data_IF_171600507703
#
_entry.id   IF_171600507703
#
_cell.length_a   1.000
_cell.length_b   1.000
_cell.length_c   1.000
_cell.angle_alpha   90.00
_cell.angle_beta   90.00
_cell.angle_gamma   90.00
#
_symmetry.space_group_name_H-M   'P 1'
#
loop_
_entity.id
_entity.type
_entity.pdbx_description
1 polymer ?
#
# COMPACT_ATOMS: atom_id res chain seq x y z
N UNK A 1 -20.42 -30.46 7.11
CA UNK A 1 -20.67 -30.87 5.19
C UNK A 1 -20.84 -29.37 4.70
N UNK A 2 -21.74 -28.14 5.40
CA UNK A 2 -22.07 -27.26 4.83
C UNK A 2 -20.70 -26.26 4.46
N UNK A 3 -19.60 -26.80 5.60
CA UNK A 3 -18.56 -25.38 5.71
C UNK A 3 -17.63 -25.82 4.62
N UNK A 4 -17.55 -27.33 4.38
CA UNK A 4 -16.76 -27.21 2.96
C UNK A 4 -17.14 -26.94 1.70
N UNK A 5 -18.24 -26.95 1.03
CA UNK A 5 -18.45 -26.58 0.09
C UNK A 5 -18.52 -24.73 0.26
N UNK A 6 -18.43 -24.34 1.11
CA UNK A 6 -18.54 -22.60 1.64
C UNK A 6 -16.49 -22.54 1.19
N UNK A 7 -15.83 -23.62 1.52
CA UNK A 7 -14.48 -23.31 1.61
C UNK A 7 -13.99 -23.82 -0.11
N UNK A 8 -14.84 -24.47 -0.03
CA UNK A 8 -14.31 -25.49 -1.90
C UNK A 8 -14.20 -23.59 -2.65
N UNK A 9 -15.28 -23.21 -2.18
CA UNK A 9 -16.08 -21.86 -3.24
C UNK A 9 -15.15 -20.78 -2.66
N UNK A 10 -14.70 -20.81 -1.85
CA UNK A 10 -13.78 -19.78 -1.50
C UNK A 10 -12.43 -19.68 -2.46
N UNK A 11 -12.28 -21.17 -2.44
CA UNK A 11 -10.91 -21.21 -3.20
C UNK A 11 -10.89 -21.23 -4.41
N UNK A 12 -12.12 -21.55 -4.83
CA UNK A 12 -12.13 -21.30 -6.12
C UNK A 12 -12.73 -20.06 -6.81
N UNK A 13 -12.78 -19.22 -5.67
CA UNK A 13 -13.13 -17.54 -6.51
C UNK A 13 -11.04 -17.05 -6.56
N UNK A 14 -10.63 -17.20 -5.54
CA UNK A 14 -9.49 -16.93 -5.20
C UNK A 14 -8.58 -17.33 -6.77
N UNK A 15 -8.81 -18.72 -7.06
CA UNK A 15 -8.17 -19.31 -8.00
C UNK A 15 -8.66 -18.52 -9.52
N UNK A 16 -9.93 -18.45 -9.59
CA UNK A 16 -10.32 -17.49 -11.05
C UNK A 16 -9.82 -16.21 -11.05
N UNK A 17 -9.47 -15.61 -9.89
CA UNK A 17 -8.93 -13.97 -9.52
C UNK A 17 -7.36 -14.15 -10.25
N UNK A 18 -6.84 -15.26 -9.87
CA UNK A 18 -5.47 -15.48 -10.08
C UNK A 18 -5.11 -15.24 -11.56
N UNK A 19 -5.82 -15.47 -12.54
CA UNK A 19 -6.26 -16.94 -13.84
C UNK A 19 -6.49 -15.37 -14.43
N UNK A 20 -6.70 -14.72 -13.97
CA UNK A 20 -7.43 -13.20 -15.05
C UNK A 20 -6.40 -12.09 -14.50
N UNK A 21 -5.66 -11.77 -13.54
CA UNK A 21 -4.72 -11.48 -12.76
C UNK A 21 -3.37 -11.26 -13.70
N UNK A 22 -2.79 -12.14 -14.10
CA UNK A 22 -1.37 -12.86 -14.19
C UNK A 22 -0.45 -12.28 -14.05
N UNK A 23 -0.70 -12.69 -12.25
CA UNK A 23 0.71 -11.53 -10.97
C UNK A 23 0.67 -12.40 -10.12
N UNK A 24 0.08 -11.72 -9.23
CA UNK A 24 -0.05 -12.16 -8.11
C UNK A 24 -1.37 -12.66 -6.86
N UNK A 25 -1.13 -13.04 -6.43
CA UNK A 25 -1.97 -13.79 -5.90
C UNK A 25 -2.73 -13.01 -4.36
N UNK A 26 -2.30 -12.07 -3.95
CA UNK A 26 -2.53 -11.06 -3.12
C UNK A 26 -4.01 -10.14 -3.22
N UNK A 27 -4.52 -10.07 -2.43
CA UNK A 27 -6.09 -9.58 -2.63
C UNK A 27 -5.89 -8.04 -2.43
N UNK A 28 -7.07 -7.31 -2.73
CA UNK A 28 -7.14 -6.00 -2.90
C UNK A 28 -6.83 -5.47 -1.72
N UNK A 29 -6.24 -4.58 -1.42
CA UNK A 29 -6.20 -3.77 0.51
C UNK A 29 -7.44 -2.99 0.38
N UNK A 30 -7.46 -2.65 1.62
CA UNK A 30 -8.66 -1.89 1.96
C UNK A 30 -9.06 -1.29 3.40
N UNK A 31 -9.28 0.10 3.57
CA UNK A 31 -9.17 0.77 4.98
C UNK A 31 -8.50 1.73 5.34
N UNK A 32 -8.01 2.17 6.46
CA UNK A 32 -6.92 2.95 6.92
C UNK A 32 -6.17 2.78 8.09
N UNK A 33 -4.75 2.76 7.60
CA UNK A 33 -4.02 2.30 8.63
C UNK A 33 -3.09 3.49 9.29
N UNK A 34 -3.00 3.97 10.46
CA UNK A 34 -2.05 4.75 10.92
C UNK A 34 -0.66 3.94 11.19
N UNK A 35 0.60 4.66 10.92
CA UNK A 35 1.93 4.49 11.10
C UNK A 35 2.36 4.39 12.89
N UNK A 36 2.57 3.66 13.38
CA UNK A 36 3.14 3.79 14.93
C UNK A 36 4.45 4.09 15.07
N UNK A 37 5.23 4.88 14.07
CA UNK A 37 6.41 5.46 14.47
C UNK A 37 6.39 6.89 14.00
N UNK A 38 6.78 7.74 14.96
CA UNK A 38 7.28 9.24 14.36
C UNK A 38 8.27 9.60 13.75
N UNK A 39 9.12 8.80 13.64
CA UNK A 39 10.24 8.53 12.16
C UNK A 39 9.98 8.41 10.89
N UNK A 40 8.94 8.17 10.76
CA UNK A 40 8.30 7.98 9.52
C UNK A 40 7.96 8.81 8.69
N UNK A 41 8.33 9.07 7.65
CA UNK A 41 7.59 10.19 6.64
C UNK A 41 5.94 9.93 6.20
N UNK A 42 5.72 8.61 6.60
CA UNK A 42 4.33 8.35 6.16
C UNK A 42 3.52 8.00 7.25
N UNK A 43 2.48 8.91 7.50
CA UNK A 43 1.86 8.76 9.15
C UNK A 43 0.48 7.88 9.17
N UNK A 44 -0.25 8.04 7.65
CA UNK A 44 -1.35 6.91 7.48
C UNK A 44 -1.60 6.93 6.02
N UNK A 45 -1.64 5.52 5.94
CA UNK A 45 -2.36 5.24 4.68
C UNK A 45 -3.70 5.05 4.39
N UNK A 46 -4.54 5.40 3.47
CA UNK A 46 -5.66 4.35 3.18
C UNK A 46 -6.03 3.97 1.86
N UNK A 47 -6.19 2.62 1.88
CA UNK A 47 -6.67 1.81 0.74
C UNK A 47 -7.29 1.31 0.38
N UNK A 48 -8.17 2.01 -1.01
CA UNK A 48 -9.20 1.20 -1.48
C UNK A 48 -9.21 0.29 -2.58
N UNK A 49 -10.16 -0.45 -2.71
CA UNK A 49 -10.23 -1.86 -3.15
C UNK A 49 -9.76 -1.97 -5.00
N UNK A 50 -10.25 -0.26 -5.23
CA UNK A 50 -9.77 -0.32 -6.72
C UNK A 50 -8.56 -0.27 -7.39
N UNK A 51 -7.55 -0.51 -6.31
CA UNK A 51 -6.56 0.05 -6.76
C UNK A 51 -5.62 1.22 -6.27
N UNK A 52 -6.38 2.22 -5.46
CA UNK A 52 -6.09 3.55 -5.25
C UNK A 52 -5.57 3.49 -3.61
N UNK A 53 -5.27 4.70 -3.71
CA UNK A 53 -4.73 4.75 -1.88
C UNK A 53 -4.29 6.61 -1.80
N UNK A 54 -4.72 7.21 -0.52
CA UNK A 54 -4.38 8.09 0.40
C UNK A 54 -3.27 7.94 1.01
N UNK A 55 -1.77 8.49 0.36
CA UNK A 55 -0.89 8.80 1.27
C UNK A 55 -0.75 10.14 2.01
N UNK A 56 -1.01 9.64 3.69
CA UNK A 56 -1.18 11.22 4.86
C UNK A 56 0.10 11.12 5.15
N UNK A 57 1.19 12.39 4.73
CA UNK A 57 3.01 12.70 4.47
C UNK A 57 2.55 14.22 5.32
N UNK A 58 3.78 15.05 4.81
CA UNK A 58 3.65 16.38 4.91
C UNK A 58 2.30 17.55 4.17
N UNK A 59 1.60 16.57 3.23
CA UNK A 59 0.89 16.83 2.19
C UNK A 59 -0.37 15.46 2.32
N UNK A 60 -1.51 15.44 1.77
CA UNK A 60 -2.23 14.58 1.39
C UNK A 60 -1.50 14.14 -0.08
N UNK A 61 -1.51 13.12 -0.45
CA UNK A 61 -0.91 12.52 -2.33
C UNK A 61 -2.21 11.66 -2.57
N UNK A 62 -2.40 11.30 -3.52
CA UNK A 62 -3.18 10.15 -3.83
C UNK A 62 -2.06 9.59 -4.67
N UNK A 63 -2.36 7.74 -5.18
CA UNK A 63 -2.06 7.47 -5.34
C UNK A 63 -2.55 6.06 -5.87
N UNK A 64 -1.63 4.67 -6.32
CA UNK A 64 -2.12 3.87 -6.57
C UNK A 64 -1.40 2.48 -6.15
N UNK A 65 -1.85 1.19 -5.72
CA UNK A 65 -1.05 -0.29 -5.38
C UNK A 65 -1.35 -0.78 -6.06
N UNK A 66 0.19 -2.03 -6.94
CA UNK A 66 -0.28 -2.97 -7.39
C UNK A 66 0.66 -4.21 -6.48
N UNK A 67 0.00 -5.19 -6.11
CA UNK A 67 0.42 -6.61 -6.07
C UNK A 67 2.20 -6.72 -6.56
N UNK A 68 3.00 -7.08 -5.97
CA UNK A 68 4.24 -7.83 -6.52
C UNK A 68 4.70 -8.38 -5.80
N UNK A 69 5.48 -9.74 -6.13
CA UNK A 69 5.68 -10.77 -5.09
C UNK A 69 5.00 -11.01 -3.65
N UNK A 70 5.48 -11.06 -2.59
CA UNK A 70 4.56 -11.37 -1.48
C UNK A 70 4.03 -9.85 -0.77
N UNK A 71 4.20 -8.49 -1.44
CA UNK A 71 3.65 -7.40 -1.12
C UNK A 71 3.35 -6.46 -1.88
N UNK A 72 2.65 -4.87 -2.00
CA UNK A 72 2.60 -4.12 -2.85
C UNK A 72 3.71 -3.31 -3.44
N UNK A 73 3.51 -2.78 -4.09
CA UNK A 73 4.43 -1.41 -4.75
C UNK A 73 3.36 -0.46 -4.55
N UNK A 74 3.47 0.85 -3.81
CA UNK A 74 2.92 1.71 -4.05
C UNK A 74 3.12 3.13 -5.21
N UNK A 75 2.76 3.83 -5.86
CA UNK A 75 3.47 4.81 -6.48
C UNK A 75 2.46 6.77 -6.10
N UNK A 76 3.29 7.26 -6.29
CA UNK A 76 2.54 8.95 -6.00
C UNK A 76 1.94 8.99 -7.23
N UNK A 77 0.61 9.36 -7.84
CA UNK A 77 0.40 10.00 -8.58
C UNK A 77 -0.23 11.48 -9.02
N UNK A 78 -0.81 11.94 -7.65
CA UNK A 78 -1.01 13.34 -7.64
C UNK A 78 -1.79 13.77 -6.24
N UNK A 79 -1.47 15.11 -5.34
CA UNK A 79 -1.81 15.18 -4.70
C UNK A 79 -3.39 16.16 -4.36
N UNK A 80 -3.93 16.43 -3.13
CA UNK A 80 -5.17 16.45 -2.91
C UNK A 80 -5.47 18.15 -3.10
N UNK A 81 -4.42 18.66 -3.36
CA UNK A 81 -4.46 20.29 -3.59
C UNK A 81 -3.25 20.42 -4.68
N UNK A 82 -3.04 21.75 -4.96
CA UNK A 82 -2.53 22.06 -6.32
C UNK A 82 -0.90 22.15 -5.49
N UNK A 83 -0.71 22.47 -3.92
CA UNK A 83 0.45 22.07 -3.68
C UNK A 83 0.84 20.84 -3.78
N UNK A 84 0.39 20.02 -3.29
CA UNK A 84 0.56 18.45 -3.02
C UNK A 84 0.43 17.99 -4.65
N UNK A 85 0.16 18.50 -5.29
CA UNK A 85 -0.14 18.18 -6.95
C UNK A 85 1.47 17.99 -7.50
N UNK A 86 1.39 19.18 -7.51
CA UNK A 86 3.39 20.02 -7.76
C UNK A 86 4.42 19.15 -6.92
N UNK A 87 4.04 18.76 -5.77
CA UNK A 87 5.42 17.96 -5.15
C UNK A 87 5.12 16.41 -5.44
N UNK A 88 3.63 16.06 -6.25
CA UNK A 88 3.80 14.43 -6.15
C UNK A 88 4.63 13.79 -6.78
N UNK A 89 4.92 14.37 -8.20
CA UNK A 89 5.72 14.08 -9.14
C UNK A 89 7.08 14.17 -8.35
N UNK A 90 7.83 15.11 -7.59
CA UNK A 90 9.28 14.47 -7.12
C UNK A 90 9.49 13.89 -6.14
N UNK A 91 7.89 13.31 -5.02
CA UNK A 91 8.09 12.49 -3.91
C UNK A 91 8.23 11.09 -4.74
N UNK A 92 6.94 10.95 -6.20
CA UNK A 92 7.61 10.05 -6.37
C UNK A 92 8.82 9.33 -7.02
N UNK A 93 9.30 10.70 -7.47
CA UNK A 93 10.59 10.43 -8.36
C UNK A 93 11.83 9.92 -7.25
N UNK A 94 11.57 10.56 -5.89
CA UNK A 94 12.82 10.10 -5.05
C UNK A 94 12.41 9.02 -4.50
N UNK A 95 11.54 8.43 -4.53
CA UNK A 95 11.29 7.20 -3.05
C UNK A 95 10.19 6.36 -3.81
N UNK A 96 10.72 5.13 -3.39
CA UNK A 96 10.50 3.53 -3.68
C UNK A 96 9.36 3.04 -2.75
N UNK A 97 8.42 2.82 -2.57
CA UNK A 97 7.32 2.62 -1.04
C UNK A 97 7.32 1.19 -1.49
N UNK A 98 7.10 0.21 -0.81
CA UNK A 98 6.50 -1.05 -0.20
C UNK A 98 5.60 -1.67 0.58
N UNK A 99 4.67 -2.18 0.14
CA UNK A 99 4.23 -2.34 1.44
C UNK A 99 3.50 -3.79 1.59
N UNK A 100 4.18 -4.67 2.76
CA UNK A 100 4.27 -6.24 2.86
C UNK A 100 3.19 -6.46 4.30
N UNK A 101 2.01 -6.81 4.01
CA UNK A 101 1.05 -7.55 4.77
C UNK A 101 1.82 -8.14 5.87
N UNK A 102 1.28 -8.52 7.29
CA UNK A 102 1.50 -8.95 7.75
C UNK A 102 1.08 -10.22 8.30
N UNK A 103 0.80 -11.35 9.55
CA UNK A 103 -0.43 -11.88 9.76
C UNK A 103 -1.07 -11.57 10.90
N UNK A 104 -0.74 -10.35 11.71
CA UNK A 104 -1.58 -10.03 12.78
C UNK A 104 -2.42 -9.10 12.02
N UNK A 105 -2.58 -8.80 10.46
CA UNK A 105 -3.23 -7.80 10.16
C UNK A 105 -2.79 -6.32 9.92
N UNK A 106 -1.50 -6.30 10.63
CA UNK A 106 -0.94 -5.03 10.42
C UNK A 106 -0.09 -4.79 8.87
N UNK A 107 0.88 -3.81 8.50
CA UNK A 107 1.20 -3.90 7.37
C UNK A 107 2.47 -3.37 7.68
N UNK A 108 3.43 -3.37 6.95
CA UNK A 108 5.07 -2.78 7.49
C UNK A 108 5.14 -2.39 5.93
N UNK A 109 5.36 -1.11 6.22
CA UNK A 109 5.59 -0.14 5.05
C UNK A 109 6.94 0.15 4.63
N UNK A 110 7.75 -0.11 3.39
CA UNK A 110 9.31 0.60 3.56
C UNK A 110 9.30 1.73 2.73
N UNK A 111 10.48 2.84 2.98
CA UNK A 111 10.42 3.77 2.40
C UNK A 111 12.00 4.05 1.82
N UNK A 112 12.38 3.94 0.59
CA UNK A 112 13.55 3.72 0.02
C UNK A 112 13.75 4.95 -0.89
N UNK A 113 14.79 5.44 -0.88
CA UNK A 113 15.87 6.36 -1.65
C UNK A 113 15.91 6.07 -3.04
N UNK A 114 15.55 6.55 -4.10
CA UNK A 114 15.83 6.50 -5.75
C UNK A 114 17.34 6.89 -5.50
N UNK A 115 18.07 6.47 -6.76
CA UNK A 115 19.14 7.02 -6.75
C UNK A 115 19.34 8.82 -6.85
N UNK A 116 19.79 9.54 -6.26
CA UNK A 116 20.04 10.57 -6.42
C UNK A 116 19.25 11.43 -5.42
N UNK A 117 18.73 10.50 -4.32
CA UNK A 117 17.90 11.16 -3.28
C UNK A 117 18.34 10.22 -2.00
N UNK A 118 18.09 11.09 -1.18
CA UNK A 118 18.90 11.00 0.49
C UNK A 118 17.32 10.59 1.47
N UNK A 119 17.22 9.77 2.33
CA UNK A 119 16.22 9.58 3.05
C UNK A 119 16.54 9.43 4.21
N UNK A 120 16.53 10.47 5.72
CA UNK A 120 16.77 10.66 6.99
C UNK A 120 16.05 10.09 7.85
N UNK A 121 14.54 9.09 7.12
CA UNK A 121 13.65 8.48 8.57
C UNK A 121 14.08 7.45 8.81
N UNK A 122 13.15 6.57 9.26
CA UNK A 122 12.83 5.53 9.19
C UNK A 122 12.87 4.49 7.76
N UNK A 123 13.62 3.38 7.86
CA UNK A 123 13.56 2.99 6.53
C UNK A 123 12.38 2.48 6.18
N UNK A 124 11.52 1.38 7.50
CA UNK A 124 9.93 0.61 7.44
C UNK A 124 9.39 1.40 8.90
N UNK A 125 8.68 1.23 8.69
CA UNK A 125 7.40 1.23 10.13
C UNK A 125 6.17 0.04 9.90
N UNK A 126 5.91 0.17 11.56
CA UNK A 126 4.54 -0.67 11.45
C UNK A 126 3.34 0.13 11.26
N UNK A 127 2.31 -0.14 10.41
CA UNK A 127 0.82 0.56 10.29
C UNK A 127 -0.06 -0.26 10.49
N UNK A 128 -0.58 0.51 11.84
CA UNK A 128 -2.15 -0.78 12.34
C UNK A 128 -3.32 -0.42 11.70
N UNK A 129 -4.23 -1.17 11.29
CA UNK A 129 -5.41 -0.67 10.88
C UNK A 129 -6.69 -0.15 11.96
N UNK A 130 -7.38 0.95 11.54
CA UNK A 130 -8.24 1.64 12.48
C UNK A 130 -9.49 1.79 12.00
N UNK A 131 -10.34 1.27 12.74
CA UNK A 131 -11.77 1.53 12.48
C UNK A 131 -12.53 2.77 12.64
#
# INVERSE_FOLDING_TARGET
MKKWIALLLAIAALLSLTACGGGSDLPSLSGYYECESYAFDISALEFESDGTATLYMDWNYTGTYKAKGDGYVLEITGGQSSVSDLLAKEKNNAYKITVEPNDDGTLTVYLKAKSGYIYYGDPSAVFSPKS
#
